data_IF_334823468329
#
_entry.id   IF_334823468329
#
_cell.length_a   1.000
_cell.length_b   1.000
_cell.length_c   1.000
_cell.angle_alpha   90.00
_cell.angle_beta   90.00
_cell.angle_gamma   90.00
#
_symmetry.space_group_name_H-M   'P 1'
#
loop_
_entity.id
_entity.type
_entity.pdbx_description
1 polymer ?
#
# COMPACT_ATOMS: atom_id res chain seq x y z
N UNK A 1 5.61 -3.52 -10.09
CA UNK A 1 4.35 -4.73 -10.49
C UNK A 1 2.95 -4.81 -9.42
N UNK A 2 2.07 -4.24 -9.64
CA UNK A 2 1.23 -4.85 -8.61
C UNK A 2 0.18 -5.41 -9.02
N UNK A 3 0.87 -6.70 -8.79
CA UNK A 3 0.49 -8.20 -9.19
C UNK A 3 -0.09 -8.75 -7.69
N UNK A 4 -1.03 -8.87 -7.34
CA UNK A 4 -1.45 -9.34 -6.18
C UNK A 4 -1.51 -8.92 -4.64
N UNK A 5 -1.86 -7.27 -4.57
CA UNK A 5 -1.92 -6.86 -3.81
C UNK A 5 -3.65 -6.41 -3.59
N UNK A 6 -4.18 -7.16 -1.72
CA UNK A 6 -5.84 -6.84 -1.93
C UNK A 6 -6.09 -5.73 -2.19
N UNK A 7 -5.82 -4.72 -2.04
CA UNK A 7 -6.44 -3.56 -2.57
C UNK A 7 -5.34 -2.69 -3.26
N UNK A 8 -5.64 -3.24 -5.04
CA UNK A 8 -5.08 -2.25 -5.86
C UNK A 8 -4.61 -0.72 -5.77
N UNK A 9 -3.80 0.31 -5.72
CA UNK A 9 -4.05 1.35 -5.17
C UNK A 9 -4.31 2.52 -6.28
N UNK A 10 -4.25 1.98 -7.51
CA UNK A 10 -4.66 2.59 -8.76
C UNK A 10 -6.27 2.46 -8.72
N UNK A 11 -6.78 1.40 -8.53
CA UNK A 11 -8.06 1.12 -8.16
C UNK A 11 -8.83 2.20 -7.29
N UNK A 12 -8.07 1.89 -6.19
CA UNK A 12 -8.57 2.50 -4.52
C UNK A 12 -9.04 3.85 -5.26
N UNK A 13 -7.40 4.74 -5.79
CA UNK A 13 -7.46 6.43 -5.89
C UNK A 13 -8.24 6.90 -7.15
N UNK A 14 -8.93 5.52 -8.09
CA UNK A 14 -9.60 5.49 -9.46
C UNK A 14 -8.68 7.05 -10.29
N UNK A 15 -7.23 6.66 -10.30
CA UNK A 15 -6.45 7.53 -10.67
C UNK A 15 -6.10 6.61 -12.55
N UNK A 16 -6.38 5.85 -13.13
CA UNK A 16 -5.64 5.06 -14.06
C UNK A 16 -6.60 3.80 -14.28
N UNK A 17 -6.07 3.26 -15.41
CA UNK A 17 -6.64 2.02 -15.56
C UNK A 17 -5.51 0.75 -15.29
N UNK A 18 -5.64 -0.66 -15.08
CA UNK A 18 -5.34 -1.58 -14.62
C UNK A 18 -5.61 -2.53 -15.66
N UNK A 19 -4.53 -3.28 -16.06
CA UNK A 19 -4.70 -4.16 -17.47
C UNK A 19 -3.74 -5.59 -16.91
N UNK A 20 -4.37 -6.50 -17.58
CA UNK A 20 -3.81 -8.14 -16.64
C UNK A 20 -2.12 -8.20 -17.31
N UNK A 21 -1.16 -8.60 -17.09
CA UNK A 21 -0.09 -8.64 -17.40
C UNK A 21 -0.31 -9.33 -18.74
N UNK A 22 0.99 -9.33 -19.61
CA UNK A 22 0.53 -10.10 -21.16
C UNK A 22 -0.08 -9.88 -21.64
N UNK A 23 -1.18 -8.88 -21.68
CA UNK A 23 -2.31 -8.86 -22.28
C UNK A 23 -2.31 -7.56 -23.31
N UNK A 24 -2.05 -7.82 -24.59
CA UNK A 24 -1.60 -6.53 -24.89
C UNK A 24 -3.20 -5.79 -26.09
N UNK A 25 -3.65 -7.09 -25.72
CA UNK A 25 -5.51 -6.44 -26.26
C UNK A 25 -5.90 -5.39 -25.09
N UNK A 26 -5.93 -5.86 -24.18
CA UNK A 26 -6.32 -5.25 -22.79
C UNK A 26 -5.61 -3.40 -22.81
N UNK A 27 -4.47 -3.74 -23.16
CA UNK A 27 -3.14 -2.64 -23.19
C UNK A 27 -3.87 -1.14 -23.64
N UNK A 28 -3.73 -2.04 -25.47
CA UNK A 28 -4.25 -1.05 -26.03
C UNK A 28 -5.70 -0.18 -25.67
N UNK A 29 -6.76 -1.34 -25.34
CA UNK A 29 -8.11 -0.59 -24.91
C UNK A 29 -7.66 0.42 -24.12
N UNK A 30 -7.22 0.27 -22.84
CA UNK A 30 -7.07 1.27 -21.88
C UNK A 30 -5.99 2.45 -21.94
N UNK A 31 -5.28 2.51 -23.36
CA UNK A 31 -4.70 4.00 -24.15
C UNK A 31 -6.29 4.37 -24.62
N UNK A 32 -6.56 3.33 -25.29
CA UNK A 32 -7.56 4.28 -26.57
C UNK A 32 -8.84 4.69 -25.53
N UNK A 33 -9.45 4.21 -24.19
CA UNK A 33 -10.33 5.09 -23.17
C UNK A 33 -9.17 6.22 -22.53
N UNK A 34 -7.87 6.06 -22.35
CA UNK A 34 -7.16 7.33 -21.63
C UNK A 34 -7.33 8.75 -22.63
N UNK A 35 -6.96 8.56 -24.13
CA UNK A 35 -7.04 9.16 -25.05
C UNK A 35 -8.14 9.68 -25.60
N UNK A 36 -9.42 8.85 -25.71
CA UNK A 36 -10.98 9.76 -25.82
C UNK A 36 -11.41 10.50 -24.99
N UNK A 37 -10.65 10.20 -23.46
CA UNK A 37 -10.92 11.00 -22.11
C UNK A 37 -10.72 12.91 -22.77
N UNK A 38 -11.34 14.31 -22.11
CA UNK A 38 -10.61 15.20 -22.65
C UNK A 38 -9.20 15.72 -21.59
N UNK A 39 -9.18 16.46 -21.52
CA UNK A 39 -7.93 17.35 -20.96
C UNK A 39 -8.18 17.52 -19.28
N UNK A 40 -9.71 17.93 -19.48
CA UNK A 40 -9.59 17.75 -17.82
C UNK A 40 -9.95 16.53 -17.01
N UNK A 41 -10.94 15.81 -17.94
CA UNK A 41 -11.24 14.27 -17.19
C UNK A 41 -9.70 13.59 -17.14
N UNK A 42 -8.74 13.64 -17.83
CA UNK A 42 -6.87 13.29 -17.48
C UNK A 42 -6.30 13.86 -16.26
N UNK A 43 -6.71 15.63 -16.26
CA UNK A 43 -6.15 16.37 -14.79
C UNK A 43 -7.27 15.81 -13.52
N UNK A 44 -8.24 15.74 -13.47
CA UNK A 44 -8.75 15.07 -12.76
C UNK A 44 -8.89 13.66 -11.73
N UNK A 45 -8.19 13.17 -12.96
CA UNK A 45 -7.65 11.67 -12.76
C UNK A 45 -6.24 11.83 -11.87
N UNK A 46 -5.58 12.14 -12.50
CA UNK A 46 -4.11 12.61 -12.05
C UNK A 46 -4.64 13.25 -10.42
N UNK A 47 -5.17 14.02 -10.48
CA UNK A 47 -5.56 15.26 -8.88
C UNK A 47 -5.95 13.67 -8.04
N UNK A 48 -6.64 13.02 -8.21
CA UNK A 48 -7.09 12.03 -7.51
C UNK A 48 -5.86 10.85 -7.00
N UNK A 49 -4.85 10.70 -8.12
CA UNK A 49 -3.87 10.07 -7.58
C UNK A 49 -2.68 10.81 -6.80
N UNK A 50 -2.36 11.66 -7.24
CA UNK A 50 -1.95 12.81 -6.23
C UNK A 50 -2.61 12.89 -4.85
N UNK A 51 -3.71 12.80 -4.39
CA UNK A 51 -4.10 13.05 -2.86
C UNK A 51 -4.06 11.94 -2.62
N UNK A 52 -4.19 10.71 -3.52
CA UNK A 52 -3.96 9.42 -2.60
C UNK A 52 -2.93 8.97 -2.22
N UNK A 53 -1.43 9.10 -3.11
CA UNK A 53 -0.05 8.91 -2.70
C UNK A 53 0.29 10.15 -1.46
N UNK A 54 -0.34 11.30 -1.27
CA UNK A 54 0.19 12.53 -0.67
C UNK A 54 -0.17 11.62 1.06
N UNK A 55 -1.60 10.78 1.02
CA UNK A 55 -2.34 9.91 1.98
C UNK A 55 -1.79 9.15 2.41
N UNK A 56 -1.39 8.14 1.52
CA UNK A 56 -0.97 6.70 1.40
C UNK A 56 0.29 6.34 1.10
N UNK A 57 1.26 6.90 0.80
CA UNK A 57 2.08 6.70 0.03
C UNK A 57 3.56 7.75 0.63
N UNK A 58 3.16 9.04 1.43
CA UNK A 58 4.23 9.78 1.65
C UNK A 58 4.96 8.66 2.53
N UNK A 59 6.71 9.50 2.05
CA UNK A 59 7.57 8.68 2.91
C UNK A 59 7.50 8.84 4.61
N UNK A 60 7.26 10.03 4.90
CA UNK A 60 6.61 10.21 6.14
C UNK A 60 5.53 9.34 6.52
N UNK A 61 4.63 9.33 5.93
CA UNK A 61 3.44 7.89 6.48
C UNK A 61 4.01 6.85 6.34
N UNK A 62 4.57 6.38 5.79
CA UNK A 62 5.27 4.97 5.85
C UNK A 62 6.03 4.85 6.75
N UNK A 63 6.76 5.73 7.03
CA UNK A 63 8.36 5.86 8.21
C UNK A 63 7.38 5.41 9.69
N UNK A 64 6.54 5.89 9.36
CA UNK A 64 5.84 6.21 11.12
C UNK A 64 5.09 5.05 11.55
N UNK A 65 4.10 4.34 10.09
CA UNK A 65 4.05 3.03 10.52
C UNK A 65 5.06 2.03 10.63
N UNK A 66 5.66 1.75 10.04
CA UNK A 66 6.91 0.95 10.19
C UNK A 66 7.64 1.70 11.60
N UNK A 67 7.99 2.39 11.93
CA UNK A 67 8.55 2.58 13.62
C UNK A 67 7.13 2.00 14.14
N UNK A 68 5.75 2.55 14.52
CA UNK A 68 4.97 1.70 15.34
C UNK A 68 4.82 0.45 15.48
N UNK A 69 5.13 -0.72 13.97
CA UNK A 69 5.10 -1.93 13.90
C UNK A 69 6.58 -2.46 14.73
N UNK A 70 7.63 -1.52 14.82
CA UNK A 70 9.02 -1.93 15.22
C UNK A 70 9.28 -2.30 16.59
N UNK A 71 8.12 -1.16 17.46
CA UNK A 71 8.21 -0.47 18.56
C UNK A 71 7.21 -1.94 19.15
N UNK A 72 6.05 -2.26 18.70
CA UNK A 72 4.97 -3.11 18.89
C UNK A 72 5.83 -4.30 18.78
N UNK A 73 6.41 -4.76 18.06
CA UNK A 73 6.86 -6.27 17.98
C UNK A 73 8.03 -6.22 19.24
N UNK A 74 9.01 -4.66 19.74
CA UNK A 74 9.81 -4.78 20.41
C UNK A 74 9.10 -4.98 21.68
N UNK A 75 8.24 -4.43 21.93
CA UNK A 75 7.61 -4.89 23.50
C UNK A 75 6.70 -6.07 23.83
N UNK A 76 5.96 -6.90 22.20
CA UNK A 76 6.27 -8.15 22.73
C UNK A 76 7.00 -9.66 22.87
N UNK A 77 8.60 -8.95 22.35
CA UNK A 77 9.63 -9.88 22.84
C UNK A 77 9.79 -9.79 24.43
N UNK A 78 9.48 -8.17 24.94
CA UNK A 78 10.13 -8.07 26.50
C UNK A 78 9.03 -9.08 26.82
N UNK A 79 7.66 -8.91 26.64
CA UNK A 79 6.63 -9.44 27.18
C UNK A 79 6.71 -11.27 27.57
N UNK A 80 6.93 -11.58 26.03
CA UNK A 80 7.14 -13.16 25.81
C UNK A 80 8.56 -13.63 27.20
N UNK A 81 9.81 -12.95 27.01
CA UNK A 81 10.57 -13.32 27.68
C UNK A 81 10.70 -12.70 29.04
N UNK A 82 9.70 -11.82 29.73
CA UNK A 82 9.06 -12.06 31.32
C UNK A 82 8.03 -12.89 31.57
N UNK A 83 7.01 -13.43 30.85
CA UNK A 83 6.48 -14.09 31.01
C UNK A 83 7.27 -15.73 31.08
N UNK A 84 8.31 -16.08 30.26
CA UNK A 84 8.90 -17.06 30.28
C UNK A 84 9.63 -17.69 31.78
N UNK A 85 10.18 -15.74 32.11
CA UNK A 85 11.37 -16.29 33.44
C UNK A 85 10.06 -16.31 34.10
N UNK A 86 9.22 -15.68 34.72
CA UNK A 86 7.86 -15.85 35.46
C UNK A 86 7.64 -17.54 35.80
N UNK A 87 7.18 -18.08 34.66
CA UNK A 87 6.77 -19.33 35.11
C UNK A 87 7.69 -20.56 34.80
N UNK A 88 9.23 -20.05 34.98
CA UNK A 88 10.59 -21.18 35.12
C UNK A 88 11.41 -20.28 36.95
N UNK A 89 10.36 -20.34 37.72
CA UNK A 89 10.99 -20.00 39.02
C UNK A 89 12.16 -20.61 39.64
N UNK A 90 12.39 -22.36 39.51
CA UNK A 90 13.66 -23.28 39.55
C UNK A 90 14.69 -23.96 38.34
N UNK A 91 15.89 -22.59 39.11
CA UNK A 91 17.20 -23.25 39.15
C UNK A 91 17.90 -22.60 40.21
N UNK A 92 17.15 -22.25 41.58
CA UNK A 92 18.03 -22.22 42.88
C UNK A 92 18.69 -23.64 43.24
#
# INVERSE_FOLDING_TARGET
CAADIPDNPVEAAGCGKIVPPKEPKALMQALEEIRSMTAQERKSMGERGEKYAAKNADVSCQSAAYWSALQTAAQEQKDKRRQKEQKNPARQ
#
